data_IF_081846633606
#
_entry.id   IF_081846633606
#
_cell.length_a   1.000
_cell.length_b   1.000
_cell.length_c   1.000
_cell.angle_alpha   90.00
_cell.angle_beta   90.00
_cell.angle_gamma   90.00
#
_symmetry.space_group_name_H-M   'P 1'
#
loop_
_entity.id
_entity.type
_entity.pdbx_description
1 polymer ?
#
# COMPACT_ATOMS: atom_id res chain seq x y z
N UNK A 1 13.19 5.10 -6.25
CA UNK A 1 14.13 4.66 -6.30
C UNK A 1 13.75 4.49 -7.75
N UNK A 2 15.25 5.34 -8.55
CA UNK A 2 15.41 5.13 -9.97
C UNK A 2 16.04 4.24 -10.39
N UNK A 3 15.91 2.63 -9.70
CA UNK A 3 16.36 1.69 -10.46
C UNK A 3 15.60 1.02 -11.74
N UNK A 4 16.55 0.97 -12.73
CA UNK A 4 15.63 0.11 -14.15
C UNK A 4 15.50 -1.26 -13.70
N UNK A 5 13.98 -1.40 -13.63
CA UNK A 5 13.80 -2.92 -14.02
C UNK A 5 14.39 -3.07 -16.00
N UNK A 6 15.09 -4.42 -16.09
CA UNK A 6 15.43 -5.04 -17.12
C UNK A 6 14.49 -5.84 -17.68
N UNK A 7 13.28 -6.34 -16.70
CA UNK A 7 12.22 -7.17 -17.09
C UNK A 7 11.02 -6.66 -16.22
N UNK A 8 9.92 -7.30 -16.76
CA UNK A 8 8.60 -7.34 -16.11
C UNK A 8 7.99 -8.26 -15.77
N UNK A 9 6.73 -8.44 -15.19
CA UNK A 9 5.93 -9.27 -15.33
C UNK A 9 5.56 -10.10 -16.68
N UNK A 10 5.19 -8.77 -17.49
CA UNK A 10 4.62 -9.57 -18.47
C UNK A 10 5.90 -10.27 -19.36
N UNK A 11 7.46 -9.94 -19.08
CA UNK A 11 8.48 -10.78 -19.78
C UNK A 11 8.59 -12.11 -19.13
N UNK A 12 8.55 -12.45 -17.92
CA UNK A 12 8.35 -13.39 -17.17
C UNK A 12 7.49 -14.47 -17.33
N UNK A 13 6.17 -14.11 -17.96
CA UNK A 13 4.94 -14.71 -18.34
C UNK A 13 5.09 -14.99 -19.59
N UNK A 14 5.70 -14.52 -20.66
CA UNK A 14 5.45 -14.57 -22.16
C UNK A 14 7.05 -16.05 -22.24
N UNK A 15 7.95 -15.94 -21.19
CA UNK A 15 9.39 -16.98 -21.17
C UNK A 15 9.20 -17.78 -20.30
N UNK A 16 7.86 -17.88 -19.26
CA UNK A 16 8.10 -19.01 -18.71
C UNK A 16 8.79 -19.17 -17.38
N UNK A 17 9.51 -17.59 -17.10
CA UNK A 17 10.33 -17.72 -16.55
C UNK A 17 10.28 -17.49 -14.95
N UNK A 18 10.22 -17.24 -13.92
CA UNK A 18 10.11 -16.96 -12.45
C UNK A 18 10.29 -15.86 -12.03
N UNK A 19 8.77 -15.26 -10.78
CA UNK A 19 8.93 -14.12 -10.82
C UNK A 19 10.47 -13.61 -10.31
N UNK A 20 11.25 -14.67 -9.81
CA UNK A 20 12.39 -14.07 -8.94
C UNK A 20 13.34 -13.59 -9.74
N UNK A 21 13.19 -14.28 -11.67
CA UNK A 21 14.04 -13.60 -12.03
C UNK A 21 13.92 -12.26 -12.56
N UNK A 22 12.90 -11.92 -12.31
CA UNK A 22 12.38 -10.50 -12.91
C UNK A 22 12.54 -9.26 -11.33
N UNK A 23 12.49 -10.21 -10.56
CA UNK A 23 12.27 -9.02 -9.19
C UNK A 23 13.29 -8.23 -8.82
N UNK A 24 13.34 -7.28 -8.36
CA UNK A 24 14.59 -6.18 -7.90
C UNK A 24 14.60 -5.75 -6.77
N UNK A 25 15.69 -6.32 -6.33
CA UNK A 25 16.00 -5.98 -4.60
C UNK A 25 16.27 -4.64 -4.31
N UNK A 26 15.25 -3.90 -3.73
CA UNK A 26 15.30 -2.85 -3.02
C UNK A 26 16.39 -2.52 -2.17
N UNK A 27 16.26 -3.21 -0.68
CA UNK A 27 17.07 -3.07 0.19
C UNK A 27 16.39 -4.60 1.08
N UNK A 28 16.75 -5.12 1.84
CA UNK A 28 16.94 -6.68 2.53
C UNK A 28 15.36 -6.86 2.98
N UNK A 29 14.54 -6.10 2.89
CA UNK A 29 13.19 -5.83 3.29
C UNK A 29 12.01 -5.22 1.86
N UNK A 30 12.26 -5.51 1.01
CA UNK A 30 11.27 -4.39 -0.33
C UNK A 30 12.41 -5.01 -1.48
N UNK A 31 11.78 -5.65 -2.15
CA UNK A 31 11.59 -5.89 -3.64
C UNK A 31 10.02 -5.62 -4.29
N UNK A 32 10.76 -5.17 -5.61
CA UNK A 32 9.76 -5.14 -6.68
C UNK A 32 9.82 -5.74 -7.93
N UNK A 33 8.83 -6.07 -8.30
CA UNK A 33 8.34 -6.20 -9.85
C UNK A 33 7.73 -5.03 -10.90
N UNK A 34 8.16 -4.68 -12.10
CA UNK A 34 7.76 -4.01 -12.68
C UNK A 34 6.58 -5.12 -13.52
N UNK A 35 5.89 -3.85 -13.83
CA UNK A 35 4.20 -4.40 -13.62
C UNK A 35 4.15 -4.88 -15.80
N UNK A 36 4.82 -4.13 -16.20
CA UNK A 36 5.10 -4.04 -17.69
C UNK A 36 3.91 -3.47 -18.35
N UNK A 37 3.47 -3.29 -19.65
CA UNK A 37 2.31 -2.73 -20.27
C UNK A 37 1.34 -3.92 -20.66
N UNK A 38 -0.06 -4.02 -20.51
CA UNK A 38 -0.76 -4.91 -21.62
C UNK A 38 -0.99 -6.24 -20.66
N UNK A 39 -0.94 -6.42 -19.58
CA UNK A 39 -1.43 -7.21 -18.62
C UNK A 39 -2.24 -8.31 -18.39
N UNK A 40 -3.38 -7.16 -18.17
CA UNK A 40 -4.52 -8.02 -18.52
C UNK A 40 -4.89 -8.19 -20.05
N UNK A 41 -4.40 -7.67 -20.55
CA UNK A 41 -4.71 -8.42 -22.50
C UNK A 41 -4.04 -9.54 -22.49
N UNK A 42 -2.75 -9.70 -21.91
CA UNK A 42 -2.24 -10.52 -21.78
C UNK A 42 -2.96 -12.06 -21.31
N UNK A 43 -3.72 -11.61 -20.23
CA UNK A 43 -4.63 -12.90 -19.38
C UNK A 43 -5.81 -13.02 -20.06
N UNK A 44 -6.38 -12.15 -21.08
CA UNK A 44 -7.23 -12.42 -22.08
C UNK A 44 -7.07 -13.35 -23.16
N UNK A 45 -5.72 -12.76 -23.95
CA UNK A 45 -6.01 -13.90 -24.68
C UNK A 45 -5.50 -15.19 -24.52
N UNK A 46 -4.49 -15.23 -23.53
CA UNK A 46 -4.48 -16.11 -22.96
C UNK A 46 -4.54 -17.10 -21.47
N UNK A 47 -5.59 -17.81 -20.91
CA UNK A 47 -5.70 -18.21 -19.32
C UNK A 47 -4.78 -18.91 -19.13
N UNK A 48 -3.86 -19.70 -19.88
CA UNK A 48 -2.73 -20.14 -19.23
C UNK A 48 -1.62 -19.13 -18.58
N UNK A 49 -1.69 -17.96 -18.92
CA UNK A 49 -0.80 -16.96 -18.53
C UNK A 49 -1.62 -16.31 -16.77
N UNK A 50 -2.81 -15.98 -16.85
CA UNK A 50 -3.22 -16.32 -15.59
C UNK A 50 -3.24 -17.17 -14.22
N UNK A 51 -3.13 -19.16 -15.01
CA UNK A 51 -3.05 -19.68 -13.85
C UNK A 51 -1.43 -19.73 -13.54
N UNK A 52 -0.47 -19.28 -14.77
CA UNK A 52 1.29 -19.25 -14.44
C UNK A 52 1.14 -17.90 -13.44
N UNK A 53 0.59 -17.21 -13.50
CA UNK A 53 0.64 -16.21 -12.56
C UNK A 53 0.34 -16.23 -11.06
N UNK A 54 -1.02 -16.69 -10.83
CA UNK A 54 -1.28 -17.56 -9.73
C UNK A 54 -0.14 -18.63 -9.05
N UNK A 55 0.20 -19.02 -10.20
CA UNK A 55 1.20 -20.38 -9.19
C UNK A 55 2.45 -19.71 -8.63
N UNK A 56 2.89 -18.44 -9.82
CA UNK A 56 4.12 -17.89 -9.18
C UNK A 56 3.65 -16.68 -7.86
N UNK A 57 2.61 -16.55 -7.72
CA UNK A 57 2.55 -15.60 -6.62
C UNK A 57 2.19 -16.54 -5.68
N UNK A 58 1.61 -17.55 -5.54
CA UNK A 58 1.85 -18.64 -4.60
C UNK A 58 3.11 -18.75 -3.86
N UNK A 59 4.18 -19.19 -4.89
CA UNK A 59 5.22 -18.90 -4.59
C UNK A 59 5.54 -17.93 -4.42
N UNK A 60 5.52 -16.64 -4.76
CA UNK A 60 5.83 -15.49 -3.85
C UNK A 60 5.31 -15.21 -2.30
N UNK A 61 4.04 -15.61 -1.99
CA UNK A 61 3.27 -15.89 -0.80
C UNK A 61 4.12 -16.43 -0.06
N UNK A 62 4.96 -17.60 -0.05
CA UNK A 62 5.61 -18.46 0.62
C UNK A 62 7.36 -17.57 1.05
N UNK A 63 7.47 -16.42 0.58
CA UNK A 63 8.89 -15.88 0.71
C UNK A 63 8.78 -14.36 1.14
N UNK A 64 7.40 -13.50 1.28
CA UNK A 64 7.23 -12.20 1.68
C UNK A 64 5.75 -12.37 2.42
N UNK A 65 5.62 -11.60 3.81
CA UNK A 65 4.78 -11.53 4.39
C UNK A 65 3.06 -10.40 3.66
N UNK A 66 3.70 -9.75 2.85
CA UNK A 66 2.80 -8.99 1.94
C UNK A 66 3.31 -8.54 0.38
N UNK A 67 2.65 -8.93 -0.35
CA UNK A 67 2.19 -8.31 -1.52
C UNK A 67 1.76 -7.44 -2.17
N UNK A 68 2.41 -6.42 -2.50
CA UNK A 68 1.46 -5.07 -2.62
C UNK A 68 1.42 -4.51 -4.09
N UNK A 69 0.47 -4.77 -4.74
CA UNK A 69 -0.53 -4.16 -6.13
C UNK A 69 -0.30 -2.85 -6.57
N UNK A 70 0.68 -2.22 -7.05
CA UNK A 70 0.64 -0.96 -7.25
C UNK A 70 -0.74 -0.51 -8.71
N UNK A 71 -1.25 0.10 -8.32
CA UNK A 71 -2.61 0.20 -9.83
C UNK A 71 -2.50 1.33 -9.91
N UNK A 72 -2.32 1.49 -11.22
CA UNK A 72 -2.73 3.21 -11.80
C UNK A 72 -4.00 3.54 -11.48
N UNK A 73 -4.04 4.75 -12.04
CA UNK A 73 -5.93 5.81 -11.92
C UNK A 73 -6.93 5.01 -12.53
N UNK A 74 -7.87 5.03 -11.96
CA UNK A 74 -8.89 4.57 -12.89
C UNK A 74 -9.34 2.70 -12.57
N UNK A 75 -10.66 2.26 -13.06
CA UNK A 75 -11.21 1.05 -13.19
C UNK A 75 -10.86 0.40 -14.22
N UNK A 76 -9.02 0.34 -14.99
CA UNK A 76 -8.85 -0.60 -16.08
C UNK A 76 -9.15 -1.93 -15.91
N UNK A 77 -9.68 -3.12 -16.91
CA UNK A 77 -9.90 -4.06 -17.03
C UNK A 77 -8.88 -5.68 -16.11
N UNK A 78 -7.71 -4.62 -16.08
CA UNK A 78 -6.52 -5.16 -15.11
C UNK A 78 -6.84 -5.21 -14.01
N UNK A 79 -7.38 -4.26 -13.14
CA UNK A 79 -7.65 -4.42 -11.90
C UNK A 79 -8.76 -5.86 -11.53
N UNK A 80 -9.47 -6.08 -12.50
CA UNK A 80 -10.79 -6.88 -12.15
C UNK A 80 -10.02 -8.61 -11.99
N UNK A 81 -8.91 -8.66 -12.55
CA UNK A 81 -8.43 -10.15 -12.55
C UNK A 81 -7.38 -10.43 -11.13
N UNK A 82 -6.86 -9.08 -10.84
CA UNK A 82 -6.44 -9.10 -8.74
C UNK A 82 -7.22 -8.97 -7.68
N UNK A 83 -8.35 -8.41 -8.30
CA UNK A 83 -9.45 -8.35 -7.13
C UNK A 83 -10.04 -10.00 -6.57
N UNK A 84 -9.45 -10.78 -7.64
CA UNK A 84 -9.77 -12.46 -7.29
C UNK A 84 -8.96 -12.10 -6.71
N UNK A 85 -7.47 -11.94 -6.69
CA UNK A 85 -6.64 -12.81 -6.12
C UNK A 85 -5.75 -11.81 -4.39
N UNK A 86 -6.60 -10.60 -4.24
CA UNK A 86 -6.27 -9.33 -3.20
C UNK A 86 -7.45 -9.54 -1.96
N UNK A 87 -6.65 -10.04 -0.43
CA UNK A 87 -7.33 -9.50 0.16
C UNK A 87 -7.78 -8.52 0.50
N UNK A 88 -7.56 -7.49 0.35
CA UNK A 88 -7.57 -6.41 0.90
C UNK A 88 -7.34 -5.39 -0.04
N UNK A 89 -7.84 -3.57 -0.11
CA UNK A 89 -7.90 -2.85 -1.03
C UNK A 89 -7.72 -1.57 -0.35
N UNK A 90 -6.27 -0.65 -0.54
CA UNK A 90 -6.08 0.51 -0.17
C UNK A 90 -6.76 1.18 -1.26
N UNK A 91 -7.46 2.41 -1.05
CA UNK A 91 -8.41 3.21 -1.77
C UNK A 91 -7.48 4.66 -1.40
N UNK A 92 -6.67 5.26 -2.56
CA UNK A 92 -6.25 6.42 -1.81
C UNK A 92 -7.25 7.81 -2.95
N UNK A 93 -7.91 8.42 -2.43
CA UNK A 93 -8.54 9.46 -2.99
C UNK A 93 -7.80 11.24 -2.18
N UNK A 94 -8.42 12.03 -2.67
CA UNK A 94 -8.42 13.66 -2.34
C UNK A 94 -9.45 13.88 -2.07
N UNK A 95 -9.28 15.33 -1.23
CA UNK A 95 -10.34 16.07 -1.16
C UNK A 95 -11.60 16.70 -2.22
N UNK A 96 -10.40 16.77 -3.03
CA UNK A 96 -11.59 17.39 -4.43
C UNK A 96 -12.64 16.48 -5.01
N UNK A 97 -13.84 17.38 -5.62
CA UNK A 97 -14.83 16.01 -6.35
C UNK A 97 -14.70 15.01 -6.94
N UNK A 98 -13.67 15.62 -8.23
CA UNK A 98 -13.50 14.53 -9.07
C UNK A 98 -13.05 13.01 -8.35
N UNK A 99 -11.80 13.36 -8.06
CA UNK A 99 -11.26 12.49 -6.91
C UNK A 99 -12.03 11.43 -6.23
N UNK A 100 -13.18 11.83 -5.62
CA UNK A 100 -14.32 11.36 -4.80
C UNK A 100 -15.06 10.46 -5.73
N UNK A 101 -15.58 11.13 -6.60
CA UNK A 101 -16.11 10.54 -7.42
C UNK A 101 -16.18 9.46 -8.22
N UNK A 102 -14.49 9.91 -8.88
CA UNK A 102 -13.62 8.51 -9.27
C UNK A 102 -13.29 7.38 -8.50
N UNK A 103 -13.38 7.73 -6.97
CA UNK A 103 -13.22 6.62 -6.12
C UNK A 103 -14.23 5.94 -6.09
N UNK A 104 -15.49 6.57 -5.97
CA UNK A 104 -16.95 5.75 -5.51
C UNK A 104 -17.06 4.89 -6.63
N UNK A 105 -16.50 5.32 -7.52
CA UNK A 105 -17.06 4.72 -8.92
C UNK A 105 -16.19 3.45 -9.45
N UNK A 106 -15.11 3.79 -8.78
CA UNK A 106 -14.05 2.13 -8.54
C UNK A 106 -14.79 1.48 -7.76
N UNK A 107 -15.38 1.66 -6.30
CA UNK A 107 -16.43 1.39 -5.18
C UNK A 107 -16.96 0.59 -5.60
N UNK A 108 -17.75 0.97 -6.60
CA UNK A 108 -19.12 0.38 -7.21
C UNK A 108 -18.50 -0.69 -7.91
N UNK A 109 -17.59 -0.14 -9.26
CA UNK A 109 -16.92 -1.52 -9.66
C UNK A 109 -17.00 -2.84 -8.75
N UNK A 110 -15.84 -2.21 -8.07
CA UNK A 110 -14.94 -3.69 -6.86
C UNK A 110 -16.31 -4.33 -6.03
N UNK A 111 -17.30 -3.94 -5.72
CA UNK A 111 -18.37 -4.31 -4.34
C UNK A 111 -19.30 -4.55 -5.44
N UNK A 112 -19.48 -4.52 -7.12
CA UNK A 112 -20.20 -5.51 -7.72
C UNK A 112 -19.65 -7.00 -8.01
N UNK A 113 -18.44 -6.93 -7.73
CA UNK A 113 -17.62 -8.03 -8.50
C UNK A 113 -17.07 -8.67 -6.88
N UNK A 114 -16.90 -8.02 -5.62
CA UNK A 114 -16.22 -8.65 -4.60
C UNK A 114 -17.03 -7.52 -2.92
N UNK A 115 -18.13 -8.44 -3.17
CA UNK A 115 -18.78 -7.25 -1.86
C UNK A 115 -18.47 -7.40 -0.43
N UNK A 116 -17.63 -8.60 -0.37
CA UNK A 116 -16.83 -8.68 1.34
C UNK A 116 -15.50 -8.26 0.71
N UNK A 117 -15.17 -7.56 0.08
CA UNK A 117 -13.65 -7.29 -0.19
C UNK A 117 -13.41 -6.09 0.64
N UNK A 118 -12.64 -6.58 2.13
CA UNK A 118 -12.28 -4.76 2.82
C UNK A 118 -11.40 -3.85 2.04
N UNK A 119 -12.01 -2.57 1.59
CA UNK A 119 -11.80 -1.30 1.36
C UNK A 119 -11.48 -0.48 2.51
N UNK A 120 -9.95 -0.03 2.35
CA UNK A 120 -9.47 1.12 3.37
C UNK A 120 -9.02 2.35 2.50
N UNK A 121 -9.85 3.27 3.06
CA UNK A 121 -9.82 5.07 2.47
C UNK A 121 -8.48 5.09 3.11
N UNK A 122 -7.95 6.06 2.22
CA UNK A 122 -6.59 7.23 2.94
C UNK A 122 -7.36 8.45 1.80
N UNK A 123 -7.34 9.78 2.69
CA UNK A 123 -7.57 10.47 2.51
C UNK A 123 -6.02 11.41 1.74
N UNK A 124 -5.51 11.46 1.15
CA UNK A 124 -4.24 12.57 0.44
C UNK A 124 -4.38 14.36 0.63
N UNK A 125 -3.50 14.65 0.35
CA UNK A 125 -3.70 15.91 0.03
C UNK A 125 -4.33 17.12 0.72
N UNK A 126 -4.73 16.51 2.07
CA UNK A 126 -5.46 17.55 3.13
C UNK A 126 -4.62 18.24 3.64
N UNK A 127 -5.45 19.58 3.76
CA UNK A 127 -4.95 20.77 4.63
C UNK A 127 -5.04 20.35 6.05
N UNK A 128 -6.09 19.44 6.72
CA UNK A 128 -5.47 19.04 7.86
C UNK A 128 -6.33 17.75 8.18
N UNK A 129 -6.50 16.84 9.24
CA UNK A 129 -7.32 16.46 9.59
C UNK A 129 -8.59 16.04 9.91
N UNK A 130 -9.44 17.31 10.11
CA UNK A 130 -10.42 17.49 9.80
C UNK A 130 -11.27 17.28 8.25
N UNK A 131 -10.49 17.86 7.46
CA UNK A 131 -10.80 17.90 6.14
C UNK A 131 -10.44 16.26 5.77
N UNK A 132 -9.96 15.48 5.97
CA UNK A 132 -9.42 14.37 5.61
C UNK A 132 -10.94 13.47 6.17
N UNK A 133 -11.60 13.54 7.34
CA UNK A 133 -12.44 13.08 8.15
C UNK A 133 -13.95 13.15 7.23
N UNK A 134 -13.70 14.56 6.75
CA UNK A 134 -15.22 14.88 6.21
C UNK A 134 -15.15 14.35 4.95
N UNK A 135 -13.79 14.63 3.97
CA UNK A 135 -14.05 13.62 2.87
C UNK A 135 -14.23 12.51 3.25
N UNK A 136 -13.96 11.44 3.79
CA UNK A 136 -13.61 10.04 3.84
C UNK A 136 -15.15 10.15 4.65
N UNK A 137 -16.11 10.76 5.16
CA UNK A 137 -17.49 10.13 5.94
C UNK A 137 -18.65 10.86 4.72
N UNK A 138 -18.29 11.31 3.76
CA UNK A 138 -19.17 11.87 2.24
C UNK A 138 -18.89 10.61 1.76
N UNK A 139 -17.52 10.17 1.13
CA UNK A 139 -17.52 8.73 0.72
C UNK A 139 -18.30 8.01 1.46
N UNK A 140 -17.64 7.21 2.29
CA UNK A 140 -18.66 6.23 3.19
C UNK A 140 -19.77 6.31 3.11
N UNK A 141 -20.76 7.45 3.57
CA UNK A 141 -22.06 7.57 3.44
C UNK A 141 -22.56 7.04 2.21
N UNK A 142 -22.19 7.81 1.28
CA UNK A 142 -22.87 7.67 0.04
C UNK A 142 -22.39 6.40 -0.44
N UNK A 143 -21.09 5.31 -0.58
CA UNK A 143 -21.16 4.22 -0.67
C UNK A 143 -22.03 3.09 0.19
N UNK A 144 -22.31 3.17 1.73
CA UNK A 144 -23.27 2.89 2.59
C UNK A 144 -24.35 2.86 2.06
N UNK A 145 -25.37 3.85 1.56
CA UNK A 145 -26.80 4.26 0.72
C UNK A 145 -26.53 3.57 -0.52
N UNK A 146 -25.78 3.70 -1.16
CA UNK A 146 -26.27 3.19 -2.30
C UNK A 146 -25.44 1.51 -2.69
N UNK A 147 -24.31 1.41 -2.34
CA UNK A 147 -23.97 -0.20 -2.66
C UNK A 147 -23.68 -1.06 -1.40
N UNK A 148 -24.46 -1.06 -0.30
CA UNK A 148 -24.85 -1.69 0.90
C UNK A 148 -23.71 -2.01 1.23
N UNK A 149 -22.37 -1.23 1.58
CA UNK A 149 -20.82 -1.20 1.91
C UNK A 149 -20.00 -0.12 1.37
N UNK A 150 -19.63 -0.06 2.97
CA UNK A 150 -18.76 1.13 3.06
C UNK A 150 -16.83 0.82 3.16
N UNK A 151 -16.21 2.10 2.70
CA UNK A 151 -14.73 1.73 3.19
C UNK A 151 -14.53 2.29 4.38
N UNK A 152 -13.34 1.20 5.15
CA UNK A 152 -12.84 1.76 6.54
C UNK A 152 -11.64 2.67 6.57
N UNK A 153 -12.10 3.72 7.14
CA UNK A 153 -10.94 4.64 7.22
C UNK A 153 -9.76 4.38 7.94
N UNK A 154 -8.62 4.62 6.78
CA UNK A 154 -7.16 4.43 7.38
C UNK A 154 -6.29 5.52 7.63
N UNK A 155 -6.44 6.58 7.05
CA UNK A 155 -5.64 7.72 7.38
C UNK A 155 -5.95 9.08 6.68
N UNK A 156 -5.97 9.92 7.27
CA UNK A 156 -5.37 11.36 6.22
C UNK A 156 -4.23 11.39 5.84
N UNK A 157 -3.75 12.26 5.23
CA UNK A 157 -2.05 12.76 4.40
C UNK A 157 -2.23 13.70 4.06
N UNK A 158 -1.18 14.99 4.67
CA UNK A 158 -1.33 16.21 4.82
C UNK A 158 -0.34 16.41 3.63
N UNK A 159 -1.17 17.80 2.83
CA UNK A 159 0.09 18.36 1.67
C UNK A 159 1.45 18.68 2.31
N UNK A 160 2.37 18.04 1.71
CA UNK A 160 3.82 18.63 2.26
C UNK A 160 4.89 18.75 1.17
N UNK A 161 5.40 20.05 1.41
CA UNK A 161 6.44 20.64 0.11
C UNK A 161 7.48 19.78 0.44
N UNK A 162 7.89 18.80 1.51
CA UNK A 162 9.02 17.84 1.29
C UNK A 162 8.54 16.82 0.75
N UNK A 163 7.42 16.08 0.37
CA UNK A 163 6.96 15.29 -0.78
C UNK A 163 7.81 15.65 -1.92
N UNK A 164 6.89 16.83 -2.64
CA UNK A 164 7.21 17.08 -3.82
C UNK A 164 8.20 17.64 -4.07
N UNK A 165 9.20 17.85 -3.16
CA UNK A 165 10.72 17.94 -3.31
C UNK A 165 11.37 16.12 -3.19
N UNK A 166 10.67 15.97 -2.33
CA UNK A 166 11.31 14.47 -2.83
C UNK A 166 11.01 13.55 -3.89
N UNK A 167 10.07 13.62 -4.73
CA UNK A 167 9.50 13.33 -5.64
C UNK A 167 10.41 14.10 -6.95
N UNK A 168 10.61 15.07 -6.83
CA UNK A 168 11.57 15.89 -7.85
C UNK A 168 13.26 15.43 -8.08
N UNK A 169 13.27 14.77 -6.67
CA UNK A 169 14.55 13.89 -6.64
C UNK A 169 14.98 12.75 -6.63
N UNK A 170 13.48 11.93 -6.99
CA UNK A 170 13.72 10.67 -7.58
C UNK A 170 13.93 9.99 -6.35
N UNK A 171 13.81 10.62 -5.15
CA UNK A 171 14.11 9.82 -3.80
C UNK A 171 12.46 9.68 -3.00
N UNK A 172 12.40 8.52 -2.14
CA UNK A 172 11.22 8.40 -1.15
C UNK A 172 11.18 9.24 -0.53
N UNK A 173 10.58 10.24 0.10
CA UNK A 173 10.21 11.06 0.98
C UNK A 173 10.67 10.59 2.30
N UNK A 174 9.74 9.17 2.62
CA UNK A 174 10.82 8.98 3.80
C UNK A 174 12.27 8.99 4.34
N UNK A 175 13.44 8.50 2.85
CA UNK A 175 14.50 8.56 2.88
C UNK A 175 15.01 9.89 3.31
N UNK A 176 13.98 10.89 2.18
CA UNK A 176 15.11 12.44 2.01
C UNK A 176 14.79 12.87 3.17
N UNK A 177 13.55 13.11 3.68
CA UNK A 177 12.83 13.76 4.67
C UNK A 177 12.31 12.80 5.68
N UNK A 178 13.15 12.05 6.56
CA UNK A 178 12.49 11.31 7.61
C UNK A 178 11.78 11.69 8.85
N UNK A 179 11.48 12.98 9.01
CA UNK A 179 10.99 13.92 9.73
C UNK A 179 9.92 14.53 9.77
N UNK A 180 9.63 14.77 8.00
CA UNK A 180 8.60 15.29 7.19
C UNK A 180 7.41 15.16 8.02
N UNK A 181 5.99 15.84 7.96
CA UNK A 181 4.78 15.82 8.05
C UNK A 181 4.44 14.57 7.46
N UNK A 182 4.82 14.30 6.11
CA UNK A 182 4.19 12.88 5.55
C UNK A 182 4.71 11.97 5.93
N UNK A 183 6.39 11.83 6.37
CA UNK A 183 6.89 10.60 6.34
C UNK A 183 6.58 10.17 7.76
N UNK A 184 5.95 11.25 8.81
CA UNK A 184 5.38 10.24 10.03
C UNK A 184 4.28 10.03 10.09
N UNK A 185 3.47 10.72 9.10
CA UNK A 185 1.91 10.08 8.78
C UNK A 185 2.22 8.78 8.06
N UNK A 186 2.49 8.56 7.05
CA UNK A 186 2.93 7.37 6.78
C UNK A 186 3.35 6.09 7.36
N UNK A 187 4.35 6.56 8.16
CA UNK A 187 4.98 5.20 9.34
C UNK A 187 3.49 4.89 10.17
N UNK A 188 2.72 6.31 10.81
CA UNK A 188 1.47 5.93 11.30
C UNK A 188 0.21 5.16 10.19
N UNK A 189 0.24 5.68 9.09
CA UNK A 189 -0.96 4.72 8.51
C UNK A 189 -0.60 3.29 8.31
N UNK A 190 1.17 2.95 8.13
CA UNK A 190 1.60 1.52 8.19
C UNK A 190 1.11 0.65 9.21
N UNK A 191 1.58 1.63 10.37
CA UNK A 191 1.15 0.69 12.01
C UNK A 191 -0.22 0.70 11.74
N UNK A 192 -1.33 1.35 11.33
CA UNK A 192 -2.58 1.74 11.71
C UNK A 192 -3.27 0.26 10.37
N UNK A 193 -2.70 0.05 8.80
CA UNK A 193 -2.72 -0.80 7.65
C UNK A 193 -2.53 -2.24 8.81
N UNK A 194 -1.49 -2.87 9.60
CA UNK A 194 -0.62 -3.54 10.55
C UNK A 194 -2.14 -4.01 11.24
N UNK A 195 -2.31 -3.04 11.94
CA UNK A 195 -3.40 -3.48 13.31
C UNK A 195 -5.07 -3.92 12.87
N UNK A 196 -5.37 -3.13 11.70
CA UNK A 196 -6.33 -3.42 10.91
C UNK A 196 -6.55 -4.70 10.10
N UNK A 197 -5.62 -5.44 9.76
CA UNK A 197 -4.79 -6.57 9.27
C UNK A 197 -4.67 -7.52 9.89
N UNK A 198 -4.51 -7.22 11.81
CA UNK A 198 -4.78 -8.37 11.84
C UNK A 198 -3.42 -9.14 12.10
N UNK A 199 -2.66 -8.52 12.12
CA UNK A 199 -0.38 -8.36 12.28
C UNK A 199 -0.47 -8.05 13.38
N UNK A 200 0.50 -8.61 13.96
CA UNK A 200 0.98 -8.39 14.78
C UNK A 200 1.99 -7.12 14.82
N UNK A 201 2.24 -5.78 15.44
CA UNK A 201 3.30 -4.93 14.74
C UNK A 201 3.91 -5.37 16.03
N UNK A 202 5.50 -5.68 15.37
CA UNK A 202 6.55 -5.78 15.60
C UNK A 202 6.77 -4.09 15.80
N UNK A 203 7.14 -4.07 17.20
CA UNK A 203 7.69 -2.55 17.39
C UNK A 203 8.98 -2.89 17.80
N UNK A 204 9.61 -2.52 16.64
CA UNK A 204 11.21 -2.25 16.49
C UNK A 204 11.74 -1.61 17.47
N UNK A 205 12.55 -2.59 18.44
CA UNK A 205 13.44 -2.20 19.68
C UNK A 205 12.92 -1.12 20.55
N UNK A 206 10.97 -1.58 21.25
CA UNK A 206 10.88 -0.57 22.07
C UNK A 206 11.34 -1.43 23.40
N UNK A 207 12.66 -1.23 23.76
CA UNK A 207 13.24 -1.40 25.01
C UNK A 207 11.94 -1.78 26.23
N UNK A 208 11.66 -3.08 26.53
CA UNK A 208 10.88 -3.21 27.52
C UNK A 208 11.02 -2.70 28.52
N UNK A 209 9.69 -2.53 29.36
CA UNK A 209 10.12 -1.58 30.63
C UNK A 209 11.48 -1.69 31.23
N UNK A 210 11.11 -2.84 31.60
CA UNK A 210 12.23 -3.82 32.37
C UNK A 210 14.06 -3.18 31.66
N UNK A 211 14.06 -3.01 30.39
CA UNK A 211 15.42 -2.43 29.60
C UNK A 211 15.31 -1.74 30.08
N UNK A 212 14.85 -0.29 30.05
CA UNK A 212 14.48 1.13 30.36
C UNK A 212 15.18 1.23 31.52
N UNK A 213 14.75 0.15 32.48
CA UNK A 213 15.06 0.40 33.82
C UNK A 213 16.00 -0.07 34.30
N UNK A 214 16.43 -1.26 33.49
CA UNK A 214 18.23 -1.78 33.84
C UNK A 214 19.33 -0.64 33.99
N UNK A 215 18.72 -0.03 32.37
CA UNK A 215 20.15 1.07 31.69
C UNK A 215 20.06 2.27 32.58
N UNK A 216 18.72 2.47 33.59
CA UNK A 216 18.63 4.06 34.67
C UNK A 216 19.36 3.44 35.39
N UNK A 217 19.15 2.20 35.97
CA UNK A 217 19.83 1.92 37.08
C UNK A 217 21.43 1.61 37.09
N UNK A 218 21.91 1.27 36.03
CA UNK A 218 23.17 0.81 35.12
C UNK A 218 23.74 2.56 35.63
N UNK A 219 23.16 3.76 35.18
CA UNK A 219 23.81 4.78 34.98
C UNK A 219 23.71 5.22 36.17
N UNK A 220 23.33 5.42 37.28
CA UNK A 220 23.08 5.73 38.51
C UNK A 220 24.18 4.86 39.44
N UNK A 221 24.25 3.74 38.76
CA UNK A 221 25.42 2.89 39.74
C UNK A 221 26.59 3.20 39.51
N UNK A 222 26.86 3.94 38.49
CA UNK A 222 28.47 4.40 38.65
C UNK A 222 29.08 5.24 38.99
N UNK A 223 28.08 6.27 39.93
CA UNK A 223 28.59 7.43 40.67
C UNK A 223 28.73 7.06 42.25
N UNK A 224 29.01 5.70 42.53
CA UNK A 224 29.46 5.57 43.96
C UNK A 224 30.84 4.28 43.69
N UNK A 225 31.61 4.53 43.57
CA UNK A 225 33.29 4.34 43.29
C UNK A 225 34.15 4.96 43.04
#
# INVERSE_FOLDING_TARGET
>A
MGQAAHFNIVDALQHQSSFQKVCVQVSSQVSFIAGGTGLGSLFRLNPEYLNQFIVQLQIARAQYDFILFDFGAGASEDLLHFLLAVDRMILVTTPEPPAIADSYSLMKLVYSIKQDLQIMAVVNQTLDRREGMKTWRRLSSTSARFLGASPSWLASLQKDDELSQSVRRQKPCMRSFPNASYSVQMRLLARSFLLQSGQKVFTAHERTFGEKVRKYLALIGRHQG
#
